data_IF_380627988694
#
_entry.id   IF_380627988694
#
_cell.length_a   1.000
_cell.length_b   1.000
_cell.length_c   1.000
_cell.angle_alpha   90.00
_cell.angle_beta   90.00
_cell.angle_gamma   90.00
#
_symmetry.space_group_name_H-M   'P 1'
#
loop_
_entity.id
_entity.type
_entity.pdbx_description
1 polymer ?
#
# COMPACT_ATOMS: atom_id res chain seq x y z
N UNK A 1 -56.46 11.78 -8.48
CA UNK A 1 -55.77 10.20 -8.62
C UNK A 1 -54.17 10.18 -9.18
N UNK A 2 -53.83 10.93 -10.71
CA UNK A 2 -53.06 10.96 -11.33
C UNK A 2 -52.02 11.96 -10.70
N UNK A 3 -52.54 12.93 -11.22
CA UNK A 3 -51.53 14.21 -10.05
C UNK A 3 -50.89 13.72 -8.78
N UNK A 4 -51.62 13.05 -8.01
CA UNK A 4 -51.49 12.49 -6.56
C UNK A 4 -49.99 11.54 -7.01
N UNK A 5 -50.28 10.49 -8.42
CA UNK A 5 -49.16 9.61 -8.27
C UNK A 5 -48.54 10.08 -8.70
N UNK A 6 -48.42 10.92 -9.72
CA UNK A 6 -47.06 11.68 -9.96
C UNK A 6 -46.08 12.51 -9.28
N UNK A 7 -46.72 13.17 -7.90
CA UNK A 7 -46.07 13.67 -6.91
C UNK A 7 -45.45 13.06 -6.38
N UNK A 8 -46.15 11.94 -5.80
CA UNK A 8 -45.36 10.65 -4.86
C UNK A 8 -43.92 9.90 -5.82
N UNK A 9 -44.00 9.87 -6.67
CA UNK A 9 -43.02 8.93 -7.17
C UNK A 9 -42.21 10.46 -7.93
N UNK A 10 -42.27 11.60 -8.08
CA UNK A 10 -41.45 12.39 -7.85
C UNK A 10 -40.07 12.48 -6.56
N UNK A 11 -41.39 12.42 -5.44
CA UNK A 11 -40.63 12.63 -3.86
C UNK A 11 -40.13 11.20 -3.92
N UNK A 12 -40.42 9.97 -4.29
CA UNK A 12 -39.84 9.00 -4.12
C UNK A 12 -38.35 8.97 -4.83
N UNK A 13 -38.29 9.32 -6.38
CA UNK A 13 -37.00 9.93 -7.12
C UNK A 13 -35.97 10.84 -6.81
N UNK A 14 -36.47 12.10 -5.79
CA UNK A 14 -35.68 12.94 -5.32
C UNK A 14 -35.01 12.14 -4.27
N UNK A 15 -36.21 11.49 -3.14
CA UNK A 15 -35.64 10.96 -1.92
C UNK A 15 -34.71 9.86 -2.73
N UNK A 16 -34.50 8.79 -3.51
CA UNK A 16 -33.98 7.78 -4.24
C UNK A 16 -32.30 8.94 -4.55
N UNK A 17 -32.27 9.51 -5.29
CA UNK A 17 -31.24 10.74 -5.54
C UNK A 17 -30.43 10.93 -4.81
N UNK A 18 -30.97 11.76 -3.42
CA UNK A 18 -30.62 12.51 -2.19
C UNK A 18 -29.84 10.90 -1.46
N UNK A 19 -30.74 10.08 -1.04
CA UNK A 19 -29.89 8.55 -0.62
C UNK A 19 -28.58 8.42 -1.81
N UNK A 20 -28.61 8.01 -2.94
CA UNK A 20 -27.53 7.78 -3.79
C UNK A 20 -26.33 8.70 -3.93
N UNK A 21 -26.58 10.32 -3.59
CA UNK A 21 -25.76 11.22 -3.39
C UNK A 21 -24.90 10.90 -2.30
N UNK A 22 -25.32 11.10 -1.32
CA UNK A 22 -24.58 10.75 0.53
C UNK A 22 -23.69 9.48 0.00
N UNK A 23 -23.95 8.67 -0.75
CA UNK A 23 -23.40 7.29 -0.95
C UNK A 23 -22.04 7.90 -2.03
N UNK A 24 -21.67 8.76 -2.75
CA UNK A 24 -20.95 9.07 -3.81
C UNK A 24 -19.63 9.54 -2.87
N UNK A 25 -19.16 10.16 -1.94
CA UNK A 25 -18.14 10.50 -1.66
C UNK A 25 -17.58 10.58 -0.11
N UNK A 26 -17.70 9.63 -0.13
CA UNK A 26 -17.20 9.02 1.60
C UNK A 26 -15.24 8.79 1.62
N UNK A 27 -14.66 10.30 1.20
CA UNK A 27 -13.34 10.24 1.19
C UNK A 27 -13.23 10.70 2.37
N UNK A 28 -12.39 9.79 3.85
CA UNK A 28 -12.15 10.29 4.89
C UNK A 28 -11.36 12.09 4.93
N UNK A 29 -11.79 12.63 6.11
CA UNK A 29 -11.51 13.95 6.17
C UNK A 29 -9.95 13.48 7.09
N UNK A 30 -9.09 14.72 7.02
CA UNK A 30 -7.66 14.55 7.52
C UNK A 30 -7.48 14.10 9.08
N UNK A 31 -8.48 14.41 9.76
CA UNK A 31 -8.76 14.25 11.31
C UNK A 31 -8.84 12.66 11.44
N UNK A 32 -10.02 12.18 10.34
CA UNK A 32 -9.83 10.30 10.44
C UNK A 32 -9.03 9.96 9.71
N UNK A 33 -8.32 9.89 9.02
CA UNK A 33 -7.23 9.51 8.67
C UNK A 33 -6.05 9.48 9.45
N UNK A 34 -6.26 10.87 10.49
CA UNK A 34 -5.02 10.69 10.87
C UNK A 34 -5.61 9.61 12.38
N UNK A 35 -6.38 10.19 12.82
CA UNK A 35 -7.08 8.86 14.02
C UNK A 35 -6.86 7.55 13.92
N UNK A 36 -7.10 7.04 12.11
CA UNK A 36 -6.74 6.07 11.60
C UNK A 36 -5.61 5.50 11.40
N UNK A 37 -4.52 6.37 11.20
CA UNK A 37 -3.01 6.04 11.04
C UNK A 37 -2.58 5.43 12.50
N UNK A 38 -3.47 6.87 13.93
CA UNK A 38 -2.54 6.60 15.37
C UNK A 38 -2.98 5.03 15.62
N UNK A 39 -4.69 4.74 15.12
CA UNK A 39 -5.16 3.31 15.96
C UNK A 39 -4.14 2.35 14.95
N UNK A 40 -3.72 2.39 13.99
CA UNK A 40 -2.74 1.21 13.21
C UNK A 40 -1.41 1.00 13.92
N UNK A 41 -0.97 2.45 13.76
CA UNK A 41 0.70 2.18 14.95
C UNK A 41 0.58 1.71 15.65
N UNK A 42 -0.74 2.00 16.95
CA UNK A 42 -0.70 1.44 18.23
C UNK A 42 -1.31 -0.24 18.16
N UNK A 43 -2.13 -0.52 17.35
CA UNK A 43 -2.17 -2.01 16.47
C UNK A 43 -0.67 -2.84 16.49
N UNK A 44 -0.27 -2.01 15.67
CA UNK A 44 1.47 -2.54 15.69
C UNK A 44 2.31 -2.88 16.42
N UNK A 45 2.36 -1.67 17.39
CA UNK A 45 3.09 -2.11 19.33
C UNK A 45 2.52 -3.28 19.60
N UNK A 46 1.72 -3.59 19.88
CA UNK A 46 1.05 -4.84 20.45
C UNK A 46 1.22 -5.67 19.62
N UNK A 47 1.46 -5.99 18.13
CA UNK A 47 0.85 -6.98 17.38
C UNK A 47 2.90 -7.29 16.54
N UNK A 48 3.10 -6.65 16.00
CA UNK A 48 4.48 -7.01 15.19
C UNK A 48 5.60 -7.31 16.06
N UNK A 49 5.74 -7.44 17.26
CA UNK A 49 6.88 -7.72 18.08
C UNK A 49 8.02 -6.81 18.03
N UNK A 50 9.28 -7.58 17.93
CA UNK A 50 10.80 -7.21 17.59
C UNK A 50 10.98 -7.23 16.10
N UNK A 51 11.30 -6.21 15.03
CA UNK A 51 11.65 -6.11 13.78
C UNK A 51 12.65 -6.32 13.44
N UNK A 52 13.55 -7.19 13.22
CA UNK A 52 14.52 -6.76 12.43
C UNK A 52 14.88 -5.90 11.07
N UNK A 53 16.13 -5.01 11.42
CA UNK A 53 15.97 -4.16 10.62
C UNK A 53 16.44 -4.55 9.28
N UNK A 54 15.99 -3.83 8.12
CA UNK A 54 16.22 -4.40 6.64
C UNK A 54 17.00 -3.85 6.14
N UNK A 55 18.69 -4.41 6.77
CA UNK A 55 20.11 -4.45 6.47
C UNK A 55 20.18 -4.94 4.69
N UNK A 56 21.09 -4.52 4.24
CA UNK A 56 21.36 -4.72 2.44
C UNK A 56 20.91 -6.64 2.50
N UNK A 57 21.86 -7.35 3.25
CA UNK A 57 21.72 -8.89 3.70
C UNK A 57 20.22 -8.80 3.53
N UNK A 58 19.70 -8.40 4.72
CA UNK A 58 18.24 -8.74 4.60
C UNK A 58 16.93 -8.21 3.80
N UNK A 59 17.43 -7.23 3.03
CA UNK A 59 17.31 -6.79 1.67
C UNK A 59 16.77 -8.09 0.97
N UNK A 60 17.88 -8.69 0.22
CA UNK A 60 18.25 -9.75 -0.93
C UNK A 60 17.25 -11.35 0.12
N UNK A 61 16.79 -11.36 1.60
CA UNK A 61 16.75 -12.34 2.05
C UNK A 61 14.92 -12.09 2.63
N UNK A 62 14.49 -10.97 2.31
CA UNK A 62 13.25 -10.91 2.60
C UNK A 62 12.42 -11.44 1.29
N UNK A 63 11.41 -12.25 1.67
CA UNK A 63 10.86 -13.32 1.65
C UNK A 63 9.09 -12.76 1.10
N UNK A 64 7.91 -13.52 0.26
CA UNK A 64 6.71 -13.19 0.43
C UNK A 64 5.98 -14.03 1.31
N UNK A 65 6.34 -14.63 2.62
CA UNK A 65 6.22 -15.37 3.45
C UNK A 65 5.88 -14.31 4.23
N UNK A 66 4.38 -14.58 4.98
CA UNK A 66 3.80 -13.70 5.46
C UNK A 66 3.46 -15.03 7.07
N UNK A 67 3.59 -13.97 7.82
CA UNK A 67 2.89 -14.74 9.74
C UNK A 67 2.21 -13.70 10.05
N UNK A 68 0.70 -14.75 10.68
CA UNK A 68 0.10 -13.81 11.20
C UNK A 68 -1.61 -13.02 10.58
N UNK A 69 -1.42 -13.17 9.00
CA UNK A 69 -2.36 -12.90 8.00
C UNK A 69 -3.50 -12.59 8.36
N UNK A 70 -4.17 -11.13 8.80
CA UNK A 70 -5.38 -10.68 9.39
C UNK A 70 -5.92 -10.49 8.03
N UNK A 71 -7.10 -10.70 6.96
CA UNK A 71 -7.84 -10.31 6.41
C UNK A 71 -9.42 -10.14 6.13
N UNK A 72 -9.93 -8.80 6.04
CA UNK A 72 -11.34 -8.54 6.56
C UNK A 72 -11.65 -7.88 5.59
N UNK A 73 -13.25 -8.27 4.95
CA UNK A 73 -14.19 -7.50 3.71
C UNK A 73 -14.89 -7.21 4.47
N UNK A 74 -15.56 -7.33 5.72
CA UNK A 74 -17.28 -6.69 6.01
C UNK A 74 -16.90 -5.01 6.53
N UNK A 75 -17.69 -4.23 5.33
CA UNK A 75 -17.77 -2.97 6.14
C UNK A 75 -16.69 -2.27 5.72
N UNK A 76 -15.56 -2.44 4.39
CA UNK A 76 -14.78 -2.55 3.81
C UNK A 76 -13.48 -3.58 4.40
N UNK A 77 -12.36 -2.97 3.26
CA UNK A 77 -11.44 -4.01 3.61
C UNK A 77 -10.16 -3.69 4.64
N UNK A 78 -10.01 -4.34 5.30
CA UNK A 78 -8.71 -4.56 5.98
C UNK A 78 -7.88 -5.36 5.65
N UNK A 79 -6.42 -5.81 6.38
CA UNK A 79 -5.65 -6.44 6.28
C UNK A 79 -4.61 -6.33 7.17
N UNK A 80 -3.40 -6.96 7.97
CA UNK A 80 -2.49 -6.59 8.31
C UNK A 80 -1.67 -7.79 8.80
N UNK A 81 -0.67 -8.42 8.60
CA UNK A 81 0.35 -9.08 8.26
C UNK A 81 2.07 -9.09 8.54
N UNK A 82 2.40 -10.06 8.90
CA UNK A 82 4.50 -9.45 9.10
C UNK A 82 4.64 -10.27 8.13
N UNK A 83 5.32 -9.72 6.88
CA UNK A 83 6.42 -10.20 6.24
C UNK A 83 7.60 -10.56 6.92
N UNK A 84 8.20 -12.11 6.56
CA UNK A 84 9.43 -12.77 6.71
C UNK A 84 10.53 -12.67 5.64
N UNK A 85 11.93 -12.90 6.66
CA UNK A 85 12.77 -13.55 5.52
C UNK A 85 12.60 -14.72 5.58
N UNK A 86 13.42 -15.33 4.20
CA UNK A 86 13.34 -16.86 4.05
C UNK A 86 14.29 -17.50 5.02
N UNK A 87 14.53 -17.12 6.69
CA UNK A 87 15.06 -18.03 7.92
C UNK A 87 13.66 -17.15 8.85
N UNK A 88 12.48 -17.06 8.49
CA UNK A 88 11.36 -16.76 8.93
C UNK A 88 11.55 -15.73 10.59
N UNK A 89 12.50 -14.76 9.76
CA UNK A 89 12.80 -13.44 10.97
C UNK A 89 11.63 -12.28 10.41
N UNK A 90 11.35 -11.67 10.85
CA UNK A 90 10.08 -10.87 10.85
C UNK A 90 10.76 -9.57 10.79
N UNK A 91 10.65 -8.79 9.26
CA UNK A 91 11.02 -7.44 8.95
C UNK A 91 10.25 -6.50 9.01
N UNK A 92 9.19 -7.11 8.24
CA UNK A 92 7.85 -5.98 8.34
C UNK A 92 6.76 -6.29 8.19
N UNK A 93 6.31 -4.92 9.23
CA UNK A 93 4.83 -5.57 9.55
C UNK A 93 3.96 -4.34 8.72
N UNK A 94 2.87 -4.83 8.42
CA UNK A 94 2.03 -3.59 8.16
C UNK A 94 0.27 -3.88 8.25
N UNK A 95 0.17 -2.56 8.14
CA UNK A 95 -1.72 -2.33 8.26
C UNK A 95 -2.43 -1.88 7.25
N UNK A 96 -3.25 -2.07 6.83
CA UNK A 96 -4.42 -1.94 5.60
C UNK A 96 -5.94 -1.64 5.72
N UNK A 97 -5.96 -0.39 5.41
CA UNK A 97 -7.52 0.21 5.34
C UNK A 97 -8.49 0.04 4.15
N UNK A 98 -9.12 0.11 3.67
CA UNK A 98 -9.49 0.61 2.57
C UNK A 98 -10.76 1.41 2.84
N UNK A 99 -11.41 2.08 2.49
CA UNK A 99 -12.79 3.17 3.07
C UNK A 99 -13.91 2.63 2.00
N UNK A 100 -14.99 2.77 2.52
CA UNK A 100 -16.57 2.37 1.14
C UNK A 100 -16.61 4.01 0.64
N UNK A 101 -16.62 3.68 -0.32
CA UNK A 101 -17.01 5.28 -1.43
C UNK A 101 -16.79 4.61 -3.15
N UNK A 102 -17.10 5.63 -3.49
CA UNK A 102 -16.83 5.79 -5.01
C UNK A 102 -14.73 6.13 -5.40
N UNK A 103 -14.09 5.25 -6.02
CA UNK A 103 -13.07 5.36 -5.73
C UNK A 103 -11.94 4.54 -5.04
N UNK A 104 -11.03 4.29 -5.36
CA UNK A 104 -9.77 3.73 -4.60
C UNK A 104 -9.47 4.60 -3.64
N UNK A 105 -9.77 4.19 -2.21
CA UNK A 105 -9.49 5.22 -0.94
C UNK A 105 -8.67 4.57 0.03
N UNK A 106 -7.45 4.80 0.61
CA UNK A 106 -7.47 3.75 1.74
C UNK A 106 -5.76 4.01 2.29
N UNK A 107 -5.54 3.54 3.51
CA UNK A 107 -4.82 3.95 4.38
C UNK A 107 -3.64 2.75 4.35
N UNK A 108 -2.36 2.59 4.18
CA UNK A 108 -1.67 1.54 4.08
C UNK A 108 -0.52 2.19 5.22
N UNK A 109 -0.37 1.75 6.17
CA UNK A 109 1.22 1.95 7.20
C UNK A 109 1.88 0.63 7.37
N UNK A 110 3.26 0.97 7.38
CA UNK A 110 4.14 0.17 6.96
C UNK A 110 5.08 0.32 7.89
N UNK A 111 6.10 -0.72 8.85
CA UNK A 111 6.41 -1.09 9.66
C UNK A 111 7.92 -1.57 9.31
N UNK A 112 9.40 -1.25 9.27
CA UNK A 112 10.25 -2.47 9.41
C UNK A 112 11.12 -1.89 11.26
N UNK A 113 12.55 -2.84 11.12
CA UNK A 113 12.91 -2.22 12.59
C UNK A 113 13.84 -1.24 12.30
N UNK A 114 13.61 -0.39 11.39
CA UNK A 114 14.49 1.13 11.56
C UNK A 114 13.88 1.94 11.04
N UNK A 115 12.60 1.77 10.06
CA UNK A 115 11.78 2.68 9.32
C UNK A 115 10.20 2.64 9.06
N UNK A 116 9.69 3.80 9.16
CA UNK A 116 7.86 3.83 8.60
C UNK A 116 7.39 4.04 7.60
N UNK A 117 6.91 3.33 6.57
CA UNK A 117 5.96 3.94 5.62
C UNK A 117 4.71 4.49 5.63
N UNK A 118 4.21 5.13 5.24
CA UNK A 118 2.53 6.01 5.27
C UNK A 118 2.02 5.91 3.56
N UNK A 119 1.46 5.25 2.92
CA UNK A 119 0.62 5.02 1.82
C UNK A 119 -1.06 5.37 1.95
N UNK A 120 -1.15 7.05 0.88
CA UNK A 120 -2.67 7.17 1.50
C UNK A 120 -2.72 7.37 -0.15
N UNK A 121 -3.65 5.87 -0.33
CA UNK A 121 -4.25 6.38 -1.43
C UNK A 121 -5.47 7.04 -2.12
N UNK A 122 -5.63 7.92 -3.14
CA UNK A 122 -6.44 8.29 -3.40
C UNK A 122 -6.81 8.63 -4.77
N UNK A 123 -7.60 10.05 -5.49
CA UNK A 123 -7.99 10.08 -7.02
C UNK A 123 -6.73 10.42 -7.51
N UNK A 124 -5.73 11.09 -6.88
CA UNK A 124 -4.40 11.58 -7.67
C UNK A 124 -3.05 10.97 -7.35
N UNK A 125 -3.09 9.67 -7.09
CA UNK A 125 -2.75 8.91 -6.76
C UNK A 125 -2.63 8.05 -5.40
N UNK A 126 -0.86 7.73 -5.06
CA UNK A 126 -0.47 7.25 -3.52
C UNK A 126 0.54 8.74 -3.25
N UNK A 127 -0.15 9.31 -2.05
CA UNK A 127 0.84 10.10 -1.17
C UNK A 127 1.70 9.36 -0.60
N UNK A 128 2.92 9.47 -0.89
CA UNK A 128 4.28 8.21 0.13
C UNK A 128 5.00 9.14 1.16
N UNK A 129 5.02 8.65 2.10
CA UNK A 129 5.32 9.46 3.65
C UNK A 129 6.34 8.30 3.91
N UNK A 130 7.91 8.94 4.29
CA UNK A 130 9.02 8.03 5.09
C UNK A 130 9.42 8.54 6.25
N UNK A 131 9.26 7.99 7.39
CA UNK A 131 9.15 8.53 9.04
C UNK A 131 8.91 9.90 8.70
N UNK A 132 7.69 10.19 8.54
CA UNK A 132 6.20 11.26 8.84
C UNK A 132 6.76 12.04 7.55
N UNK A 133 7.88 12.42 6.99
CA UNK A 133 8.00 13.14 5.85
C UNK A 133 7.02 12.96 4.64
N UNK A 134 6.96 13.68 3.77
CA UNK A 134 6.14 13.51 2.47
C UNK A 134 7.47 13.25 1.66
N UNK A 135 7.61 12.52 0.97
CA UNK A 135 8.34 12.38 -0.39
C UNK A 135 7.83 12.45 -1.26
N UNK A 136 6.89 11.93 -1.99
CA UNK A 136 6.31 12.47 -3.09
C UNK A 136 4.61 11.98 -3.72
N UNK A 137 4.40 11.61 -4.52
CA UNK A 137 3.11 10.96 -5.13
C UNK A 137 3.05 9.88 -6.47
N UNK A 138 2.81 8.79 -6.01
CA UNK A 138 3.27 7.84 -6.71
C UNK A 138 2.02 7.92 -7.69
N UNK A 139 2.60 7.55 -9.27
CA UNK A 139 1.24 7.53 -10.16
C UNK A 139 1.13 6.07 -10.09
N UNK A 140 -0.26 5.64 -11.66
CA UNK A 140 -0.29 4.31 -11.36
C UNK A 140 0.34 3.97 -12.16
N UNK A 141 0.95 4.51 -13.38
CA UNK A 141 1.84 3.85 -14.01
C UNK A 141 3.76 3.46 -13.43
N UNK A 142 3.33 3.62 -12.15
CA UNK A 142 4.14 3.09 -11.00
C UNK A 142 5.71 4.63 -10.84
N UNK A 143 5.17 5.33 -11.39
CA UNK A 143 6.63 6.57 -11.22
C UNK A 143 6.21 7.60 -9.94
N UNK A 144 7.15 7.15 -9.35
CA UNK A 144 6.88 8.39 -7.92
C UNK A 144 8.04 9.68 -8.39
N UNK A 145 7.09 10.75 -8.19
CA UNK A 145 7.44 11.98 -8.35
C UNK A 145 7.48 12.81 -7.60
N UNK A 146 8.64 13.78 -6.94
CA UNK A 146 8.64 14.83 -5.47
C UNK A 146 7.47 15.10 -5.42
N UNK A 147 7.26 15.99 -3.98
CA UNK A 147 6.44 16.72 -3.39
C UNK A 147 5.71 17.74 -4.66
N UNK A 148 6.70 18.01 -5.82
CA UNK A 148 6.40 19.55 -6.37
C UNK A 148 5.46 18.84 -7.23
N UNK A 149 5.93 17.29 -7.86
CA UNK A 149 5.31 17.00 -9.33
C UNK A 149 6.00 16.91 -10.02
N UNK A 150 7.23 17.67 -9.77
CA UNK A 150 7.93 18.05 -11.33
C UNK A 150 9.48 17.40 -11.67
N UNK A 151 9.77 16.45 -10.60
CA UNK A 151 11.18 15.80 -10.45
C UNK A 151 10.46 13.79 -10.34
N UNK A 152 11.05 12.97 -11.21
CA UNK A 152 10.62 11.61 -11.04
C UNK A 152 11.80 11.46 -10.09
N UNK A 153 11.66 10.86 -9.04
CA UNK A 153 12.60 10.31 -7.93
C UNK A 153 12.49 8.64 -8.11
N UNK A 154 11.55 7.94 -8.37
CA UNK A 154 11.76 6.58 -8.61
C UNK A 154 10.70 5.59 -9.45
N UNK A 155 10.75 4.86 -10.31
CA UNK A 155 9.90 4.10 -11.04
C UNK A 155 9.78 2.75 -10.51
N UNK A 156 8.49 1.97 -10.59
CA UNK A 156 8.36 0.16 -10.41
C UNK A 156 7.90 0.12 -12.11
N UNK A 157 8.73 -0.71 -13.26
CA UNK A 157 7.68 -1.55 -14.26
C UNK A 157 7.18 -2.31 -13.88
N UNK A 158 5.91 -1.93 -13.83
CA UNK A 158 4.99 -2.78 -13.42
C UNK A 158 4.35 -4.20 -14.54
N UNK A 159 4.87 -3.35 -15.88
CA UNK A 159 4.43 -4.16 -17.05
C UNK A 159 5.61 -5.41 -17.77
N UNK A 160 6.63 -4.89 -16.69
CA UNK A 160 7.92 -6.03 -16.85
C UNK A 160 7.37 -6.97 -16.51
N UNK A 161 7.54 -8.65 -17.26
CA UNK A 161 6.81 -9.77 -16.65
C UNK A 161 6.90 -10.40 -15.52
N UNK A 162 8.04 -10.97 -14.85
CA UNK A 162 8.26 -12.08 -14.19
C UNK A 162 8.96 -11.10 -12.95
N UNK A 163 9.48 -10.48 -13.00
CA UNK A 163 10.53 -9.53 -12.63
C UNK A 163 10.40 -8.06 -12.65
N UNK A 164 9.97 -7.00 -11.44
CA UNK A 164 9.37 -5.36 -11.98
C UNK A 164 10.23 -4.85 -11.58
N UNK A 165 11.42 -4.68 -12.50
CA UNK A 165 12.49 -3.32 -12.43
C UNK A 165 12.25 -2.33 -11.62
N UNK A 166 12.78 -1.82 -10.07
CA UNK A 166 12.92 -1.00 -9.65
C UNK A 166 14.04 0.04 -10.24
N UNK A 167 13.65 1.72 -10.61
CA UNK A 167 14.85 1.97 -10.91
C UNK A 167 14.53 3.68 -10.00
N UNK A 168 15.57 3.99 -9.42
CA UNK A 168 15.90 4.80 -8.71
C UNK A 168 16.92 6.33 -9.49
N UNK A 169 16.17 7.02 -9.40
CA UNK A 169 17.23 8.42 -10.46
C UNK A 169 17.72 7.59 -11.77
N UNK A 170 16.83 6.93 -12.13
CA UNK A 170 17.31 6.66 -13.65
C UNK A 170 18.35 5.42 -13.65
N UNK A 171 18.94 4.90 -12.39
CA UNK A 171 19.85 3.67 -12.62
C UNK A 171 18.39 2.99 -11.81
N UNK A 172 18.55 1.35 -12.37
CA UNK A 172 17.82 0.31 -11.78
C UNK A 172 18.81 -0.42 -10.93
N UNK A 173 17.89 -0.52 -9.63
CA UNK A 173 18.66 -0.86 -8.24
C UNK A 173 18.26 -2.28 -7.95
N UNK A 174 16.99 -2.80 -7.92
CA UNK A 174 16.46 -3.70 -7.84
C UNK A 174 15.24 -4.43 -8.55
N UNK A 175 14.99 -5.38 -8.69
CA UNK A 175 13.73 -6.28 -9.12
C UNK A 175 12.81 -6.48 -8.15
N UNK A 176 11.56 -6.43 -8.02
CA UNK A 176 10.02 -7.04 -7.32
C UNK A 176 10.17 -7.83 -8.01
N UNK A 177 10.06 -8.98 -7.39
CA UNK A 177 9.04 -10.55 -7.90
C UNK A 177 7.75 -10.49 -7.92
N UNK A 178 7.50 -10.80 -9.18
CA UNK A 178 5.94 -10.91 -9.20
C UNK A 178 5.19 -12.23 -8.36
N UNK A 179 4.56 -12.01 -7.78
CA UNK A 179 3.39 -12.86 -7.16
C UNK A 179 2.33 -14.04 -8.22
N UNK A 180 2.17 -15.55 -8.90
CA UNK A 180 1.93 -15.73 -9.48
C UNK A 180 0.38 -15.81 -9.08
N UNK A 181 -0.83 -15.79 -9.68
CA UNK A 181 -1.94 -15.23 -9.49
C UNK A 181 -2.29 -16.89 -9.14
N UNK A 182 -3.12 -17.21 -8.05
CA UNK A 182 -3.74 -18.51 -8.02
C UNK A 182 -3.06 -19.50 -7.23
N UNK A 183 -1.29 -19.35 -6.97
CA UNK A 183 -0.58 -20.53 -6.24
C UNK A 183 0.07 -19.58 -5.43
N UNK A 184 -0.10 -20.57 -3.86
CA UNK A 184 0.66 -19.86 -2.80
C UNK A 184 1.70 -19.87 -2.91
N UNK A 185 2.60 -18.83 -2.40
CA UNK A 185 3.92 -18.39 -2.97
C UNK A 185 5.11 -20.05 -2.84
N UNK A 186 5.66 -20.59 -3.40
CA UNK A 186 6.61 -21.71 -2.92
C UNK A 186 6.87 -20.95 -1.88
N UNK A 187 7.51 -21.96 -0.97
CA UNK A 187 8.01 -21.60 0.60
C UNK A 187 9.50 -21.35 0.28
N UNK A 188 9.86 -19.72 0.76
CA UNK A 188 10.52 -19.07 1.01
C UNK A 188 10.74 -18.32 -0.24
N UNK A 189 10.27 -18.45 -0.99
CA UNK A 189 10.02 -17.11 -2.57
C UNK A 189 10.79 -16.31 -2.07
N UNK A 190 11.70 -15.59 -2.42
CA UNK A 190 12.23 -14.24 -2.34
C UNK A 190 11.47 -13.48 -2.95
N UNK A 191 11.27 -11.89 -2.35
CA UNK A 191 10.21 -11.27 -3.01
C UNK A 191 10.91 -10.13 -3.65
N UNK A 192 12.48 -10.05 -3.75
CA UNK A 192 13.39 -9.00 -3.99
C UNK A 192 14.83 -10.03 -5.08
N UNK A 193 15.22 -9.42 -6.10
CA UNK A 193 15.91 -10.19 -6.95
C UNK A 193 16.56 -9.41 -7.57
N UNK A 194 17.84 -9.71 -7.54
CA UNK A 194 19.15 -8.31 -8.43
C UNK A 194 19.13 -7.43 -7.65
N UNK A 195 19.23 -7.45 -6.56
CA UNK A 195 19.40 -6.11 -5.83
C UNK A 195 21.34 -6.15 -5.82
N UNK A 196 21.20 -4.90 -6.17
CA UNK A 196 22.54 -4.54 -6.61
C UNK A 196 23.24 -4.17 -5.12
N UNK A 197 24.54 -4.25 -5.22
CA UNK A 197 25.29 -4.52 -3.90
C UNK A 197 25.86 -2.74 -3.56
N UNK A 198 26.24 -2.34 -4.79
CA UNK A 198 26.47 -0.72 -4.64
C UNK A 198 25.68 0.32 -4.34
N UNK A 199 24.28 0.14 -3.63
CA UNK A 199 22.92 0.63 -3.63
C UNK A 199 23.44 1.76 -2.58
N UNK A 200 23.00 3.06 -2.77
CA UNK A 200 23.46 4.30 -1.55
C UNK A 200 21.68 4.11 -0.61
N UNK A 201 22.17 4.71 0.60
CA UNK A 201 21.63 4.64 1.51
C UNK A 201 19.98 5.35 1.02
N UNK A 202 20.03 6.51 0.09
CA UNK A 202 19.27 7.22 -0.09
C UNK A 202 18.56 6.55 -1.81
N UNK A 203 19.43 5.56 -2.10
CA UNK A 203 18.52 4.79 -3.68
C UNK A 203 17.82 3.47 -2.09
N UNK A 204 17.97 2.85 -1.46
CA UNK A 204 17.93 1.61 -0.39
C UNK A 204 16.49 2.28 -0.01
N UNK A 205 16.27 3.45 0.05
CA UNK A 205 15.40 4.35 1.16
C UNK A 205 13.78 4.46 -0.10
N UNK A 206 14.41 5.00 -1.21
CA UNK A 206 13.71 4.97 -2.55
C UNK A 206 13.46 3.67 -3.01
N UNK A 207 14.24 2.76 -2.71
CA UNK A 207 13.71 1.43 -3.83
C UNK A 207 12.54 0.35 -2.76
N UNK A 208 12.81 0.85 -0.95
CA UNK A 208 12.01 0.00 0.02
C UNK A 208 10.79 0.85 -0.25
N UNK A 209 10.64 2.11 -0.26
CA UNK A 209 9.17 3.22 -0.39
C UNK A 209 8.47 2.27 -1.70
N UNK A 210 8.98 2.00 -2.73
CA UNK A 210 7.77 1.52 -3.73
C UNK A 210 7.85 -0.43 -3.71
N UNK A 211 8.94 -0.80 -3.14
CA UNK A 211 8.70 -2.29 -3.39
C UNK A 211 7.96 -3.10 -1.74
N UNK A 212 8.10 -2.11 -0.82
CA UNK A 212 7.00 -3.05 0.12
C UNK A 212 5.63 -2.76 -0.30
N UNK A 213 5.73 -1.65 -0.70
CA UNK A 213 3.67 -0.96 -1.42
C UNK A 213 3.64 -2.56 -2.41
N UNK A 214 4.27 -2.17 -3.52
CA UNK A 214 4.11 -3.38 -4.07
C UNK A 214 3.95 -4.71 -3.90
N UNK A 215 4.69 -5.37 -2.30
CA UNK A 215 4.91 -6.57 -2.34
C UNK A 215 3.29 -6.81 -1.44
N UNK A 216 3.06 -5.81 -0.69
CA UNK A 216 1.71 -6.07 0.34
C UNK A 216 0.51 -5.86 -0.57
N UNK A 217 0.45 -5.23 -1.87
CA UNK A 217 -0.45 -4.90 -3.37
C UNK A 217 -0.59 -5.84 -3.41
N UNK A 218 0.08 -6.65 -3.93
CA UNK A 218 0.16 -8.29 -4.89
C UNK A 218 -0.23 -8.92 -3.33
N UNK A 219 0.51 -9.22 -2.24
CA UNK A 219 -0.16 -9.88 -1.29
C UNK A 219 -1.98 -9.94 -0.96
N UNK A 220 -2.39 -8.48 -1.01
CA UNK A 220 -3.99 -8.24 -0.25
C UNK A 220 -4.65 -8.28 -1.60
N UNK A 221 -4.20 -8.08 -3.02
CA UNK A 221 -4.92 -8.55 -4.31
C UNK A 221 -5.54 -10.07 -4.51
N UNK A 222 -4.60 -10.76 -3.58
CA UNK A 222 -5.14 -12.30 -4.11
C UNK A 222 -6.46 -12.43 -4.49
#
# INVERSE_FOLDING_TARGET
>A
MALFALFTLLLAAVGVAILAGIFVNFAPGNRKLQKDLDEMKADMDKWAGELVPLTREEVELFSFNQEKQVMRKSFGKTAKGIFTSIYHEPVLAYSYKEYMGPGKNALLYVRTGSQEFVYRVGKKGIDVLVDREKVGTLKENGTLYNHRGNRMLAQINREAGEFLPVLVNDREVANVARMNKGTNPKLGQRAFEFVKDDMSKEEKDMFLSLAVLEVIQQSINR
#
